data_IF_862458255796
#
_entry.id   IF_862458255796
#
_cell.length_a   1.000
_cell.length_b   1.000
_cell.length_c   1.000
_cell.angle_alpha   90.00
_cell.angle_beta   90.00
_cell.angle_gamma   90.00
#
_symmetry.space_group_name_H-M   'P 1'
#
loop_
_entity.id
_entity.type
_entity.pdbx_description
1 polymer ?
#
# COMPACT_ATOMS: atom_id res chain seq x y z
N UNK A 1 -24.48 16.74 -4.38
CA UNK A 1 -23.83 15.95 -4.55
C UNK A 1 -22.19 16.61 -4.20
N UNK A 2 -21.86 15.95 -3.20
CA UNK A 2 -20.71 16.01 -2.90
C UNK A 2 -19.43 15.26 -3.36
N UNK A 3 -18.39 15.83 -3.60
CA UNK A 3 -16.92 15.19 -4.04
C UNK A 3 -16.36 15.03 -2.39
N UNK A 4 -15.78 13.82 -1.75
CA UNK A 4 -15.15 13.50 -0.62
C UNK A 4 -13.37 13.04 -1.19
N UNK A 5 -12.43 14.09 -0.77
CA UNK A 5 -11.20 13.66 -1.03
C UNK A 5 -10.46 13.10 0.02
N UNK A 6 -10.04 11.87 -0.27
CA UNK A 6 -9.21 10.92 0.52
C UNK A 6 -8.23 10.83 0.64
N UNK A 7 -6.99 11.61 1.62
CA UNK A 7 -5.79 11.69 1.42
C UNK A 7 -5.35 9.84 1.52
N UNK A 8 -4.69 9.15 1.36
CA UNK A 8 -4.46 7.87 1.98
C UNK A 8 -2.46 7.75 1.88
N UNK A 9 -1.86 7.51 3.06
CA UNK A 9 -0.07 7.49 3.26
C UNK A 9 -0.18 6.00 3.27
N UNK A 10 0.98 5.52 2.68
CA UNK A 10 0.58 3.99 2.00
C UNK A 10 1.87 3.40 1.98
N UNK A 11 2.14 1.92 2.05
CA UNK A 11 3.41 1.38 1.77
C UNK A 11 3.25 -0.13 1.24
N UNK A 12 3.61 -0.33 -0.51
CA UNK A 12 3.39 -1.36 -1.17
C UNK A 12 3.81 -2.95 0.31
N UNK A 13 4.72 -2.53 0.97
CA UNK A 13 4.87 -3.81 2.00
C UNK A 13 4.04 -3.75 3.32
N UNK A 14 3.14 -2.68 2.99
CA UNK A 14 2.68 -2.77 4.69
C UNK A 14 1.09 -3.41 4.42
N UNK A 15 1.23 -5.02 4.95
CA UNK A 15 -0.14 -5.12 5.13
C UNK A 15 -1.16 -5.01 5.54
N UNK A 16 -1.20 -4.31 6.26
CA UNK A 16 -2.04 -3.73 7.13
C UNK A 16 -3.01 -2.04 6.20
N UNK A 17 -1.91 -1.67 5.23
CA UNK A 17 -2.80 -1.03 4.46
C UNK A 17 -3.50 -1.78 3.77
N UNK A 18 -3.05 -2.74 2.92
CA UNK A 18 -3.63 -4.01 1.70
C UNK A 18 -5.12 -4.25 3.15
N UNK A 19 -5.72 -4.28 3.80
CA UNK A 19 -6.79 -4.56 4.90
C UNK A 19 -7.40 -3.13 5.13
N UNK A 20 -6.88 -2.50 5.51
CA UNK A 20 -7.08 -0.63 5.48
C UNK A 20 -7.43 -0.31 4.21
N UNK A 21 -7.40 -0.64 3.12
CA UNK A 21 -8.12 -0.51 1.95
C UNK A 21 -9.16 -0.89 1.50
N UNK A 22 -9.20 -2.37 2.04
CA UNK A 22 -10.61 -3.16 1.78
C UNK A 22 -11.32 -2.57 2.69
N UNK A 23 -10.95 -2.11 3.52
CA UNK A 23 -12.14 -1.57 4.52
C UNK A 23 -13.01 -0.22 4.38
N UNK A 24 -12.29 0.56 3.60
CA UNK A 24 -12.31 1.83 2.96
C UNK A 24 -12.95 1.33 1.46
N UNK A 25 -13.01 0.67 0.63
CA UNK A 25 -13.98 0.32 -0.32
C UNK A 25 -15.20 0.04 0.66
N UNK A 26 -15.58 -1.10 1.21
CA UNK A 26 -16.32 -1.23 1.91
C UNK A 26 -17.16 -0.24 2.85
N UNK A 27 -16.86 0.41 3.43
CA UNK A 27 -16.99 2.00 4.19
C UNK A 27 -17.83 2.83 2.80
N UNK A 28 -16.96 3.05 1.83
CA UNK A 28 -17.64 3.76 0.68
C UNK A 28 -18.48 3.30 0.11
N UNK A 29 -19.29 2.21 -0.29
CA UNK A 29 -20.11 1.45 -0.76
C UNK A 29 -21.11 1.21 0.26
N UNK A 30 -21.21 1.15 1.88
CA UNK A 30 -22.36 1.38 2.57
C UNK A 30 -22.38 2.62 3.02
N UNK A 31 -21.95 3.54 2.59
CA UNK A 31 -22.22 5.44 2.68
C UNK A 31 -23.55 5.59 1.58
N UNK A 32 -22.74 4.96 0.79
CA UNK A 32 -23.71 5.08 -0.64
C UNK A 32 -24.81 4.26 -0.49
N UNK A 33 -25.14 3.53 -0.59
CA UNK A 33 -25.70 2.42 0.09
C UNK A 33 -27.36 3.09 1.51
N UNK A 34 -26.40 3.84 2.22
CA UNK A 34 -27.88 3.90 3.42
C UNK A 34 -27.52 5.45 3.61
N UNK A 35 -26.86 6.47 3.28
CA UNK A 35 -26.85 7.76 3.59
C UNK A 35 -27.64 8.39 2.53
N UNK A 36 -28.94 8.62 3.18
CA UNK A 36 -30.03 10.05 2.33
C UNK A 36 -29.10 10.63 1.12
N UNK A 37 -28.93 10.48 -0.34
CA UNK A 37 -28.26 10.92 -1.32
C UNK A 37 -26.98 10.94 -1.42
N UNK A 38 -26.74 9.90 -0.22
CA UNK A 38 -25.21 9.27 -0.76
C UNK A 38 -24.63 8.46 -2.10
N UNK A 39 -25.84 8.25 -2.54
CA UNK A 39 -25.69 7.87 -4.33
C UNK A 39 -25.13 8.35 -5.06
N UNK A 40 -25.46 9.82 -4.72
CA UNK A 40 -25.23 11.11 -5.78
C UNK A 40 -23.80 11.71 -5.51
N UNK A 41 -23.11 11.07 -4.50
CA UNK A 41 -21.53 11.48 -3.65
C UNK A 41 -20.60 10.90 -5.08
N UNK A 42 -19.26 11.21 -4.50
CA UNK A 42 -18.56 10.95 -5.39
C UNK A 42 -17.21 10.56 -4.19
N UNK A 43 -16.26 10.31 -4.48
CA UNK A 43 -14.97 9.60 -3.45
C UNK A 43 -13.65 9.81 -4.36
N UNK A 44 -12.68 10.52 -3.91
CA UNK A 44 -11.85 10.46 -4.63
C UNK A 44 -10.39 10.27 -4.11
N UNK A 45 -9.80 8.99 -4.35
CA UNK A 45 -8.86 8.85 -3.44
C UNK A 45 -7.76 9.27 -4.16
N UNK A 46 -6.78 9.52 -3.13
CA UNK A 46 -4.86 9.53 -3.62
C UNK A 46 -4.17 9.24 -3.04
N UNK A 47 -3.23 8.48 -3.40
CA UNK A 47 -2.36 7.33 -2.40
C UNK A 47 -1.00 8.58 -2.54
N UNK A 48 0.00 8.28 -1.77
CA UNK A 48 0.90 8.79 -1.39
C UNK A 48 1.81 8.18 -0.52
N UNK A 49 3.46 8.15 -1.26
CA UNK A 49 3.91 6.98 -0.51
C UNK A 49 4.61 7.34 1.01
N UNK A 50 4.75 6.04 1.22
CA UNK A 50 5.21 5.97 2.60
C UNK A 50 6.26 4.75 2.67
N UNK A 51 7.52 4.97 3.27
CA UNK A 51 8.67 4.20 3.44
C UNK A 51 8.65 3.30 4.32
N UNK A 52 8.03 2.13 4.87
CA UNK A 52 8.36 1.21 6.32
C UNK A 52 9.65 1.13 6.92
N UNK A 53 10.44 0.23 5.63
CA UNK A 53 11.95 0.64 6.12
C UNK A 53 12.57 1.17 4.85
N UNK A 54 13.33 1.97 5.10
CA UNK A 54 13.77 2.88 3.52
C UNK A 54 15.56 2.02 3.28
N UNK A 55 15.54 0.91 4.25
CA UNK A 55 17.22 0.43 4.30
C UNK A 55 17.01 -0.60 4.16
N UNK A 56 16.00 -1.48 3.61
CA UNK A 56 15.67 -2.42 2.91
C UNK A 56 16.19 -2.47 1.55
N UNK A 57 17.27 -3.55 1.11
CA UNK A 57 18.09 -3.61 -0.09
C UNK A 57 16.58 -3.34 -1.54
N UNK A 58 17.54 -3.55 -2.08
CA UNK A 58 16.86 -2.92 -3.92
C UNK A 58 16.53 -4.45 -4.48
N UNK A 59 17.47 -5.46 -4.21
CA UNK A 59 17.22 -6.88 -4.58
C UNK A 59 16.18 -7.65 -3.37
N UNK A 60 15.00 -8.10 -3.28
CA UNK A 60 14.37 -8.55 -2.95
C UNK A 60 14.77 -9.94 -1.70
N UNK A 61 14.59 -9.51 -0.53
CA UNK A 61 15.25 -10.79 0.82
C UNK A 61 13.46 -11.59 1.17
N UNK A 62 12.74 -12.51 1.47
CA UNK A 62 12.34 -13.42 1.52
C UNK A 62 11.63 -12.80 2.80
N UNK A 63 10.34 -12.60 3.06
CA UNK A 63 10.01 -12.17 4.01
C UNK A 63 9.53 -12.59 5.35
N UNK A 64 9.36 -13.71 5.39
CA UNK A 64 9.26 -14.56 6.52
C UNK A 64 10.87 -15.02 7.16
N UNK A 65 11.70 -14.95 6.29
CA UNK A 65 13.52 -15.19 6.82
C UNK A 65 13.55 -13.47 7.40
N UNK A 66 13.40 -12.45 6.89
CA UNK A 66 13.34 -11.06 7.57
C UNK A 66 12.79 -10.82 8.52
N UNK A 67 11.13 -11.68 8.69
CA UNK A 67 10.51 -11.15 10.13
C UNK A 67 10.86 -12.25 10.88
N UNK A 68 11.38 -13.32 11.06
CA UNK A 68 11.88 -14.04 11.70
C UNK A 68 13.17 -13.57 12.49
N UNK A 69 14.22 -13.11 11.40
CA UNK A 69 15.79 -12.53 12.18
C UNK A 69 15.05 -11.44 12.83
N UNK A 70 14.16 -10.09 12.58
CA UNK A 70 13.77 -8.87 12.65
C UNK A 70 13.19 -9.66 14.61
N UNK A 71 12.21 -10.58 14.36
CA UNK A 71 11.15 -10.37 16.02
C UNK A 71 11.40 -11.79 16.67
N UNK A 72 12.37 -13.08 15.87
CA UNK A 72 12.32 -13.80 16.48
C UNK A 72 11.13 -14.95 15.57
N UNK A 73 11.67 -16.11 15.88
CA UNK A 73 10.97 -17.03 14.74
C UNK A 73 9.02 -17.55 15.21
N UNK A 74 9.41 -17.54 16.34
CA UNK A 74 8.10 -17.58 16.72
C UNK A 74 7.17 -16.34 17.08
N UNK A 75 7.30 -15.29 17.32
CA UNK A 75 6.68 -14.14 17.41
C UNK A 75 6.60 -13.62 15.53
N UNK A 76 7.46 -13.87 14.65
CA UNK A 76 6.97 -13.68 13.22
C UNK A 76 5.79 -14.45 12.87
N UNK A 77 6.06 -16.07 13.26
CA UNK A 77 5.23 -16.62 12.82
C UNK A 77 3.37 -16.57 13.38
N UNK A 78 3.39 -16.09 14.68
CA UNK A 78 1.91 -15.27 15.28
C UNK A 78 1.44 -14.46 14.50
N UNK A 79 2.46 -13.49 14.38
CA UNK A 79 2.21 -12.43 13.99
C UNK A 79 1.61 -12.96 12.23
N UNK A 80 2.25 -13.62 11.66
CA UNK A 80 1.88 -13.63 10.58
C UNK A 80 0.53 -14.45 10.71
N UNK A 81 0.25 -15.49 11.37
CA UNK A 81 -1.06 -16.28 11.25
C UNK A 81 -2.26 -15.07 11.57
N UNK A 82 -1.98 -13.96 12.62
CA UNK A 82 -2.86 -13.09 13.03
C UNK A 82 -3.41 -12.38 11.68
N UNK A 83 -2.14 -12.09 10.82
CA UNK A 83 -2.47 -11.61 9.85
C UNK A 83 -3.27 -11.67 8.43
N UNK A 84 -3.21 -13.38 8.41
CA UNK A 84 -3.87 -13.97 7.48
C UNK A 84 -5.56 -14.31 8.39
N UNK A 85 -5.51 -14.39 9.83
CA UNK A 85 -7.22 -14.73 10.20
C UNK A 85 -7.68 -13.60 9.81
N UNK A 86 -7.31 -11.74 9.99
CA UNK A 86 -7.37 -10.54 9.31
C UNK A 86 -7.76 -10.53 8.28
N UNK A 87 -6.73 -11.07 7.39
CA UNK A 87 -7.23 -10.91 5.55
C UNK A 87 -8.60 -11.26 5.06
N UNK A 88 -8.58 -12.85 6.33
CA UNK A 88 -9.50 -13.68 5.82
C UNK A 88 -10.99 -12.80 6.52
N UNK A 89 -10.86 -11.96 7.19
CA UNK A 89 -12.63 -11.57 7.36
C UNK A 89 -12.53 -9.95 6.24
N UNK A 90 -11.82 -9.52 5.98
CA UNK A 90 -12.11 -8.88 4.84
C UNK A 90 -11.97 -9.23 3.28
N UNK A 91 -12.22 -10.74 3.24
CA UNK A 91 -12.02 -11.42 1.94
C UNK A 91 -10.18 -11.25 1.25
N UNK A 92 -9.02 -11.26 1.99
CA UNK A 92 -8.40 -10.55 1.26
C UNK A 92 -6.86 -12.49 1.71
N UNK A 93 -6.95 -13.15 0.94
CA UNK A 93 -5.83 -14.51 1.20
C UNK A 93 -4.52 -14.18 1.21
N UNK A 94 -4.23 -13.59 2.49
CA UNK A 94 -2.34 -13.62 2.76
C UNK A 94 -2.21 -15.10 2.08
N UNK A 95 -0.54 -14.77 1.32
CA UNK A 95 0.07 -15.81 0.90
C UNK A 95 0.98 -16.41 2.82
N UNK A 96 1.28 -15.40 3.30
CA UNK A 96 2.15 -15.60 4.35
C UNK A 96 3.58 -15.53 3.60
N UNK A 97 4.03 -15.37 2.09
CA UNK A 97 4.88 -15.59 1.92
C UNK A 97 5.61 -14.26 0.82
N UNK A 98 6.66 -14.04 0.27
CA UNK A 98 6.69 -13.09 -0.50
C UNK A 98 8.15 -12.50 -0.42
N UNK A 99 8.59 -11.57 -0.69
CA UNK A 99 9.71 -10.93 -0.68
C UNK A 99 9.66 -9.15 -0.95
N UNK A 100 10.31 -8.87 0.65
CA UNK A 100 10.26 -7.56 1.06
C UNK A 100 11.71 -6.87 0.33
N UNK A 101 11.69 -5.69 -0.04
CA UNK A 101 12.87 -4.52 -0.36
C UNK A 101 12.26 -3.38 -0.68
N UNK A 102 13.17 -2.71 -0.83
CA UNK A 102 12.68 -1.21 -1.15
C UNK A 102 11.17 -0.71 -2.15
N UNK A 103 10.81 -0.15 -1.71
CA UNK A 103 9.73 -0.10 -2.52
C UNK A 103 9.26 1.23 -3.34
N UNK A 104 10.29 2.00 -3.84
CA UNK A 104 10.68 3.24 -4.17
C UNK A 104 10.14 3.04 -5.68
N UNK A 105 10.08 1.61 -6.56
CA UNK A 105 9.86 1.90 -7.59
C UNK A 105 8.63 1.20 -7.62
N UNK A 106 7.85 0.16 -6.84
CA UNK A 106 6.25 0.53 -6.56
C UNK A 106 5.82 2.05 -5.78
N UNK A 107 6.26 2.83 -5.67
CA UNK A 107 5.85 4.10 -5.48
C UNK A 107 5.54 4.98 -6.73
N UNK A 108 6.58 4.82 -7.90
CA UNK A 108 7.04 5.37 -9.08
C UNK A 108 5.72 4.62 -9.91
N UNK A 109 5.41 3.12 -10.09
CA UNK A 109 4.66 2.89 -10.81
C UNK A 109 3.33 3.33 -10.51
N UNK A 110 2.69 3.37 -8.86
CA UNK A 110 1.53 4.21 -8.48
C UNK A 110 1.68 5.63 -8.79
N UNK A 111 2.74 6.32 -8.72
CA UNK A 111 2.56 7.79 -9.76
C UNK A 111 2.60 7.99 -11.07
N UNK A 112 3.35 6.63 -12.07
CA UNK A 112 2.62 6.99 -13.46
C UNK A 112 1.05 6.59 -13.10
N UNK A 113 0.49 5.99 -12.58
CA UNK A 113 -1.08 5.54 -12.80
C UNK A 113 -1.46 6.44 -12.54
N UNK A 114 -1.51 7.17 -11.34
CA UNK A 114 -1.71 9.08 -10.99
C UNK A 114 -1.66 9.79 -12.11
N UNK A 115 -0.92 9.74 -12.89
CA UNK A 115 -0.71 10.73 -14.01
C UNK A 115 -2.09 10.54 -14.84
N UNK A 116 -2.60 9.52 -14.97
CA UNK A 116 -3.38 9.20 -16.14
C UNK A 116 -4.89 9.01 -15.51
N UNK A 117 -4.66 8.40 -14.22
CA UNK A 117 -6.23 8.99 -13.27
C UNK A 117 -6.12 8.65 -11.81
N UNK A 118 -7.13 9.10 -11.29
CA UNK A 118 -7.40 8.40 -10.00
C UNK A 118 -8.15 7.10 -10.02
N UNK A 119 -8.65 6.62 -10.58
CA UNK A 119 -9.52 5.78 -10.90
C UNK A 119 -8.22 4.46 -11.33
N UNK A 120 -7.28 4.56 -11.80
CA UNK A 120 -6.34 3.96 -12.73
C UNK A 120 -4.99 3.50 -11.40
N UNK A 121 -4.51 4.89 -10.76
CA UNK A 121 -3.84 4.85 -9.69
C UNK A 121 -4.45 3.80 -8.43
N UNK A 122 -5.89 4.01 -7.90
CA UNK A 122 -6.36 3.05 -7.13
C UNK A 122 -6.81 1.23 -7.79
N UNK A 123 -6.44 1.34 -8.87
CA UNK A 123 -6.43 -0.04 -9.43
C UNK A 123 -4.84 -0.44 -9.01
N UNK A 124 -3.93 0.02 -9.62
CA UNK A 124 -2.49 -0.45 -9.40
C UNK A 124 -2.54 -0.17 -8.07
N UNK A 125 -3.04 0.27 -7.13
CA UNK A 125 -2.91 -0.19 -5.57
C UNK A 125 -3.08 -0.91 -5.47
N UNK A 126 -4.54 -1.48 -6.20
CA UNK A 126 -5.00 -3.02 -5.77
C UNK A 126 -3.96 -4.48 -5.85
N UNK A 127 -3.86 -3.92 -7.45
CA UNK A 127 -2.81 -5.06 -8.09
C UNK A 127 -1.37 -5.41 -7.54
N UNK A 128 -0.87 -4.17 -6.85
CA UNK A 128 0.38 -4.13 -6.29
C UNK A 128 0.16 -5.09 -5.14
N UNK A 129 -0.94 -5.06 -4.39
CA UNK A 129 -1.06 -5.36 -2.78
C UNK A 129 -1.55 -7.01 -3.36
N UNK A 130 -2.24 -7.25 -4.34
CA UNK A 130 -2.58 -8.76 -4.47
C UNK A 130 -0.95 -9.18 -5.07
N UNK A 131 -0.82 -8.96 -5.86
CA UNK A 131 0.75 -9.32 -6.13
C UNK A 131 1.88 -9.86 -5.38
N UNK A 132 1.76 -8.74 -4.48
CA UNK A 132 2.39 -9.03 -3.22
C UNK A 132 2.38 -9.86 -2.55
N UNK A 133 0.53 -9.68 -1.60
CA UNK A 133 0.52 -10.35 -0.18
C UNK A 133 -0.32 -11.67 -0.58
N UNK A 134 -0.69 -11.95 -1.70
CA UNK A 134 -1.75 -12.89 -2.05
C UNK A 134 -0.93 -13.31 -3.05
N UNK A 135 -0.23 -13.38 -3.68
CA UNK A 135 0.59 -14.31 -4.88
C UNK A 135 1.69 -14.41 -4.32
N UNK A 136 2.35 -13.95 -3.17
CA UNK A 136 4.15 -13.90 -2.69
C UNK A 136 4.79 -13.50 -3.44
N UNK A 137 4.59 -12.15 -4.43
CA UNK A 137 5.44 -11.83 -5.38
C UNK A 137 6.55 -10.56 -4.74
N UNK A 138 7.61 -10.34 -5.83
CA UNK A 138 8.92 -9.42 -5.07
C UNK A 138 8.47 -8.20 -5.72
N UNK A 139 8.19 -6.89 -4.55
CA UNK A 139 7.87 -5.60 -4.77
C UNK A 139 9.23 -5.07 -5.58
N UNK A 140 10.48 -5.55 -5.56
CA UNK A 140 11.49 -5.45 -6.24
C UNK A 140 11.33 -5.28 -7.63
N UNK A 141 11.16 -6.62 -8.01
CA UNK A 141 10.88 -7.20 -9.15
C UNK A 141 10.37 -6.28 -10.37
N UNK A 142 10.98 -5.30 -11.39
CA UNK A 142 9.85 -4.90 -12.58
C UNK A 142 9.28 -5.79 -13.52
N UNK A 143 9.60 -7.14 -13.33
CA UNK A 143 8.66 -8.29 -13.96
C UNK A 143 7.36 -7.91 -13.41
N UNK A 144 7.21 -8.29 -11.91
CA UNK A 144 6.05 -8.18 -11.01
C UNK A 144 5.31 -6.64 -11.18
N UNK A 145 6.68 -5.61 -10.95
CA UNK A 145 5.69 -4.29 -11.19
C UNK A 145 4.74 -3.98 -12.63
N UNK A 146 5.34 -4.68 -13.81
CA UNK A 146 4.91 -4.46 -14.65
C UNK A 146 3.95 -5.30 -15.37
N UNK A 147 3.35 -6.55 -14.58
CA UNK A 147 2.58 -7.22 -14.85
C UNK A 147 1.26 -6.62 -13.75
N UNK A 148 1.86 -5.95 -12.83
CA UNK A 148 0.46 -5.42 -11.70
C UNK A 148 0.26 -3.92 -12.88
N UNK A 149 0.76 -3.40 -13.33
CA UNK A 149 0.74 -2.44 -13.86
C UNK A 149 -0.42 -2.75 -15.29
N UNK A 150 -0.47 -3.32 -16.09
CA UNK A 150 -0.77 -4.10 -16.86
C UNK A 150 -2.10 -4.48 -16.30
N UNK A 151 -2.05 -5.36 -15.19
CA UNK A 151 -3.18 -5.80 -15.12
C UNK A 151 -4.47 -4.78 -14.35
N UNK A 152 -3.82 -3.85 -13.98
CA UNK A 152 -4.57 -2.39 -13.69
C UNK A 152 -5.20 -2.13 -14.99
N UNK A 153 -4.40 -2.12 -16.13
CA UNK A 153 -4.89 -1.41 -17.42
C UNK A 153 -3.66 -0.72 -17.86
N UNK A 154 -2.58 0.02 -17.29
CA UNK A 154 -1.18 0.59 -18.06
C UNK A 154 -0.89 -0.04 -19.32
N UNK A 155 -0.51 0.81 -19.85
CA UNK A 155 0.40 0.46 -21.28
C UNK A 155 1.68 -0.51 -20.49
N UNK A 156 2.05 -1.21 -20.92
CA UNK A 156 3.08 -2.21 -20.42
C UNK A 156 4.41 -2.24 -20.67
N UNK A 157 4.64 -1.52 -22.09
CA UNK A 157 5.94 -0.54 -22.68
C UNK A 157 5.92 0.22 -22.24
N UNK A 158 4.93 1.25 -21.97
CA UNK A 158 5.13 2.62 -21.24
C UNK A 158 5.42 1.87 -19.65
N UNK A 159 4.73 1.27 -18.69
CA UNK A 159 5.16 1.21 -17.42
C UNK A 159 6.51 0.95 -17.29
N UNK A 160 7.49 -0.08 -18.43
CA UNK A 160 8.62 -0.95 -18.34
C UNK A 160 9.87 0.53 -18.80
N UNK A 161 9.23 1.31 -19.48
CA UNK A 161 10.08 2.60 -19.88
C UNK A 161 10.34 3.54 -18.44
N UNK A 162 8.96 4.26 -17.87
CA UNK A 162 8.96 4.91 -16.83
C UNK A 162 9.65 3.97 -15.57
N UNK A 163 9.54 2.51 -15.57
CA UNK A 163 10.61 2.05 -14.15
C UNK A 163 12.13 2.66 -14.68
N UNK A 164 12.50 1.99 -15.68
CA UNK A 164 13.88 2.56 -16.40
C UNK A 164 14.75 3.81 -16.23
N UNK A 165 13.73 4.69 -16.80
CA UNK A 165 14.11 5.92 -16.71
C UNK A 165 14.53 6.78 -15.72
N UNK A 166 14.65 6.15 -14.86
CA UNK A 166 14.74 6.91 -13.42
C UNK A 166 14.89 8.32 -13.34
N UNK A 167 14.06 9.03 -13.05
CA UNK A 167 13.46 10.78 -13.14
C UNK A 167 13.20 11.20 -12.09
N UNK A 168 12.15 10.77 -11.33
CA UNK A 168 11.23 11.01 -10.53
C UNK A 168 11.31 10.29 -9.15
N UNK A 169 11.67 11.07 -8.31
CA UNK A 169 11.87 10.32 -6.84
C UNK A 169 10.63 10.91 -5.81
N UNK A 170 9.83 9.44 -6.05
CA UNK A 170 8.67 9.97 -5.25
C UNK A 170 9.13 10.44 -3.17
N UNK A 171 10.50 10.44 -3.15
CA UNK A 171 10.92 10.74 -1.60
C UNK A 171 10.92 12.10 -1.30
N UNK A 172 10.20 12.83 -2.51
CA UNK A 172 10.34 14.67 -2.69
C UNK A 172 9.34 14.96 -1.46
N UNK A 173 8.25 14.15 -1.78
CA UNK A 173 7.06 14.46 -1.02
C UNK A 173 7.29 13.95 0.70
N UNK A 174 8.21 13.74 1.00
CA UNK A 174 7.63 13.04 2.63
C UNK A 174 8.00 14.27 3.53
N UNK A 175 8.97 15.59 2.92
CA UNK A 175 9.26 16.72 3.49
C UNK A 175 7.73 17.43 4.27
N UNK A 176 6.63 17.14 3.82
CA UNK A 176 5.32 17.99 3.99
C UNK A 176 4.74 17.21 4.71
N UNK A 177 4.44 15.95 4.73
CA UNK A 177 3.88 15.34 6.16
C UNK A 177 4.31 14.70 7.14
N UNK A 178 5.51 15.22 7.89
CA UNK A 178 6.07 15.12 9.09
C UNK A 178 5.36 16.79 9.86
N UNK A 179 5.31 17.39 9.48
CA UNK A 179 4.59 18.95 9.90
C UNK A 179 2.84 18.43 10.67
N UNK A 180 2.39 17.57 10.38
CA UNK A 180 1.00 16.95 11.21
C UNK A 180 1.51 16.53 12.37
N UNK A 181 2.22 16.23 12.83
CA UNK A 181 2.67 15.78 13.88
C UNK A 181 3.12 16.39 15.35
N UNK A 182 3.57 17.92 14.65
CA UNK A 182 3.71 19.10 15.75
C UNK A 182 2.17 20.37 15.56
N UNK A 183 1.21 19.96 15.03
CA UNK A 183 -0.02 20.87 15.12
C UNK A 183 -1.54 20.46 15.22
N UNK A 184 -1.53 19.26 16.30
CA UNK A 184 -2.64 18.91 16.94
C UNK A 184 -2.46 19.12 18.08
N UNK A 185 -3.17 20.26 18.70
CA UNK A 185 -3.09 20.08 20.03
C UNK A 185 -4.29 19.21 21.01
N UNK A 186 -3.35 17.94 21.54
CA UNK A 186 -4.59 17.47 22.43
C UNK A 186 -4.76 15.93 22.28
N UNK A 187 -3.69 15.35 21.42
CA UNK A 187 -3.68 14.01 21.35
C UNK A 187 -2.51 13.64 22.60
N UNK A 188 -2.62 13.17 23.77
CA UNK A 188 -1.94 12.44 24.62
C UNK A 188 -2.45 11.25 24.27
N UNK A 189 -1.05 10.83 23.42
CA UNK A 189 -0.52 9.03 22.88
C UNK A 189 0.06 8.77 24.44
N UNK A 190 -0.54 7.91 25.73
CA UNK A 190 0.70 7.31 26.58
C UNK A 190 1.72 5.98 26.02
N UNK A 191 2.98 6.87 26.57
CA UNK A 191 4.49 6.09 25.93
C UNK A 191 4.37 5.02 26.47
N UNK A 192 3.48 3.62 26.36
CA UNK A 192 3.75 2.45 27.11
C UNK A 192 2.82 1.80 26.19
N UNK A 193 4.21 0.96 25.75
CA UNK A 193 4.24 -0.73 25.10
C UNK A 193 3.61 -0.97 23.36
N UNK A 194 4.09 -0.48 22.31
CA UNK A 194 3.91 -0.86 21.38
C UNK A 194 5.34 -1.46 20.25
N UNK A 195 6.04 -2.13 21.08
CA UNK A 195 7.02 -3.06 19.63
C UNK A 195 5.89 -4.29 19.46
N UNK A 196 5.79 -3.85 18.23
CA UNK A 196 5.26 -4.65 17.19
C UNK A 196 6.56 -5.35 16.55
#
# INVERSE_FOLDING_TARGET
>A
MTNFHIKIVSDAICPWCTIGKKRLETAIDLYKKTVSGGENDSFTVTWHPFYLDPTLPKVGVDSDIHMANKFGPERAAMMTQRLIAMGQMEGINFSGRGKLGNTRDAHRLVQLAKTKSNALENRVVSELFKSHFEQGGDVTSYDMLIDAGEKAGLDRAETKRWLEEGAQDPQTFLQQFIRIKDSAPGVSTSSKGATC
#
